data_IF_751344359007
#
_entry.id   IF_751344359007
#
_cell.length_a   1.000
_cell.length_b   1.000
_cell.length_c   1.000
_cell.angle_alpha   90.00
_cell.angle_beta   90.00
_cell.angle_gamma   90.00
#
_symmetry.space_group_name_H-M   'P 1'
#
loop_
_entity.id
_entity.type
_entity.pdbx_description
1 polymer ?
#
# COMPACT_ATOMS: atom_id res chain seq x y z
N UNK A 1 2.87 -15.13 16.64
CA UNK A 1 3.70 -14.70 15.21
C UNK A 1 4.49 -16.61 15.70
N UNK A 2 3.92 -16.99 14.30
CA UNK A 2 4.02 -18.02 13.79
C UNK A 2 5.91 -18.25 13.20
N UNK A 3 6.18 -17.47 12.55
CA UNK A 3 7.51 -17.43 11.46
C UNK A 3 8.61 -16.47 11.77
N UNK A 4 9.36 -16.03 13.28
CA UNK A 4 9.97 -15.69 13.83
C UNK A 4 11.04 -15.21 12.96
N UNK A 5 11.80 -15.99 12.52
CA UNK A 5 12.94 -15.92 11.93
C UNK A 5 13.07 -15.15 10.09
N UNK A 6 11.99 -16.22 9.61
CA UNK A 6 11.68 -15.41 8.36
C UNK A 6 10.63 -13.84 8.28
N UNK A 7 10.00 -13.86 9.44
CA UNK A 7 9.80 -11.88 10.02
C UNK A 7 11.06 -11.42 9.82
N UNK A 8 12.04 -11.52 10.91
CA UNK A 8 12.97 -11.14 10.73
C UNK A 8 13.70 -10.86 9.88
N UNK A 9 13.99 -11.77 8.92
CA UNK A 9 14.59 -11.93 7.27
C UNK A 9 14.34 -10.88 6.38
N UNK A 10 12.64 -10.85 6.64
CA UNK A 10 11.86 -9.68 5.60
C UNK A 10 12.27 -8.35 6.10
N UNK A 11 12.25 -7.98 7.29
CA UNK A 11 12.75 -7.16 8.13
C UNK A 11 13.94 -6.51 7.52
N UNK A 12 14.89 -7.05 7.47
CA UNK A 12 15.89 -6.96 7.76
C UNK A 12 16.58 -6.80 6.11
N UNK A 13 15.86 -7.27 5.24
CA UNK A 13 16.62 -7.89 3.74
C UNK A 13 15.17 -7.41 2.16
N UNK A 14 14.32 -6.88 3.59
CA UNK A 14 12.71 -6.50 2.27
C UNK A 14 12.39 -7.19 2.01
N UNK A 15 11.25 -7.05 2.43
CA UNK A 15 10.28 -8.17 1.01
C UNK A 15 10.46 -8.45 -0.23
N UNK A 16 11.02 -7.60 -1.19
CA UNK A 16 11.14 -7.41 -2.22
C UNK A 16 12.19 -8.36 -3.25
N UNK A 17 13.01 -9.01 -1.90
CA UNK A 17 14.30 -9.65 -2.26
C UNK A 17 14.36 -10.65 -1.76
N UNK A 18 13.42 -11.19 -1.32
CA UNK A 18 13.05 -13.00 -0.44
C UNK A 18 12.11 -13.50 -1.77
N UNK A 19 12.69 -14.70 -1.91
CA UNK A 19 11.64 -15.90 -2.13
C UNK A 19 10.93 -16.61 -1.24
N UNK A 20 9.98 -16.25 -0.50
CA UNK A 20 9.14 -16.96 0.70
C UNK A 20 8.37 -17.77 0.04
N UNK A 21 8.52 -19.37 0.19
CA UNK A 21 7.45 -20.47 0.18
C UNK A 21 6.21 -20.30 0.43
N UNK A 22 5.00 -20.29 -0.61
CA UNK A 22 3.80 -19.89 -1.40
C UNK A 22 2.82 -20.36 0.27
N UNK A 23 3.49 -21.73 0.48
CA UNK A 23 3.10 -22.23 2.32
C UNK A 23 3.13 -21.08 3.53
N UNK A 24 3.60 -20.52 3.56
CA UNK A 24 3.89 -19.77 4.69
C UNK A 24 3.76 -18.22 4.71
N UNK A 25 3.62 -17.76 2.82
CA UNK A 25 4.15 -16.69 2.18
C UNK A 25 2.44 -16.13 2.78
N UNK A 26 1.85 -16.27 2.90
CA UNK A 26 0.47 -15.12 3.69
C UNK A 26 0.80 -15.00 5.14
N UNK A 27 1.10 -16.14 5.69
CA UNK A 27 1.53 -16.03 7.33
C UNK A 27 2.59 -14.85 7.94
N UNK A 28 3.65 -15.17 7.07
CA UNK A 28 4.56 -14.41 7.07
C UNK A 28 4.61 -13.07 6.77
N UNK A 29 4.23 -12.75 5.70
CA UNK A 29 4.29 -11.49 5.29
C UNK A 29 3.02 -10.45 6.26
N UNK A 30 2.13 -11.14 6.65
CA UNK A 30 0.89 -10.97 7.19
C UNK A 30 1.76 -10.08 8.58
N UNK A 31 2.17 -11.19 9.56
CA UNK A 31 3.36 -10.67 10.55
C UNK A 31 4.08 -9.92 10.07
N UNK A 32 5.00 -9.30 9.29
CA UNK A 32 5.98 -9.33 8.77
C UNK A 32 5.35 -7.36 8.79
N UNK A 33 4.27 -7.48 7.96
CA UNK A 33 3.43 -6.24 7.66
C UNK A 33 3.59 -5.74 9.37
N UNK A 34 2.53 -6.03 10.29
CA UNK A 34 1.91 -5.78 11.62
C UNK A 34 3.40 -5.11 12.23
N UNK A 35 4.56 -5.76 11.98
CA UNK A 35 5.85 -5.34 12.79
C UNK A 35 6.14 -3.70 11.94
N UNK A 36 6.29 -4.09 10.32
CA UNK A 36 6.37 -2.75 9.93
C UNK A 36 5.60 -1.37 9.96
N UNK A 37 4.10 -1.74 10.17
CA UNK A 37 3.54 -0.80 11.16
C UNK A 37 3.51 -0.17 12.52
N UNK A 38 3.96 -0.95 13.34
CA UNK A 38 4.90 -0.28 14.57
C UNK A 38 5.83 0.02 14.16
N UNK A 39 6.69 -0.10 13.46
CA UNK A 39 7.64 0.70 13.11
C UNK A 39 7.73 1.57 12.47
N UNK A 40 6.71 2.09 12.07
CA UNK A 40 6.39 3.25 11.05
C UNK A 40 6.65 2.97 9.87
N UNK A 41 6.69 2.13 8.86
CA UNK A 41 7.66 1.89 7.61
C UNK A 41 6.48 1.67 6.93
N UNK A 42 5.53 2.57 6.20
CA UNK A 42 3.95 2.37 6.05
C UNK A 42 4.36 1.75 4.66
N UNK A 43 5.11 1.75 3.62
CA UNK A 43 5.19 1.32 2.35
C UNK A 43 5.57 -0.28 2.15
N UNK A 44 6.48 -0.45 3.13
CA UNK A 44 7.04 -1.86 3.33
C UNK A 44 6.06 -2.80 3.69
N UNK A 45 5.03 -1.87 4.86
CA UNK A 45 3.82 -3.10 5.35
C UNK A 45 2.72 -2.89 4.03
N UNK A 46 2.42 -2.08 3.06
CA UNK A 46 1.76 -2.41 2.12
C UNK A 46 2.54 -3.57 1.33
N UNK A 47 3.49 -3.29 0.98
CA UNK A 47 4.05 -4.24 -0.18
C UNK A 47 3.76 -5.94 0.60
N UNK A 48 4.10 -6.09 1.94
CA UNK A 48 3.85 -7.13 2.35
C UNK A 48 3.03 -7.83 2.31
N UNK A 49 1.69 -6.59 2.49
CA UNK A 49 0.58 -7.44 2.61
C UNK A 49 0.13 -7.49 1.16
N UNK A 50 0.56 -6.79 -0.05
CA UNK A 50 -0.02 -6.95 -1.36
C UNK A 50 0.75 -8.13 -1.87
N UNK A 51 1.88 -8.56 -1.85
CA UNK A 51 2.74 -9.98 -1.90
C UNK A 51 1.87 -11.03 -1.25
N UNK A 52 1.43 -10.98 0.06
CA UNK A 52 0.64 -11.95 0.86
C UNK A 52 -0.92 -11.77 0.29
N UNK A 53 -1.26 -11.29 -0.91
CA UNK A 53 -2.68 -11.22 -1.07
C UNK A 53 -3.82 -10.70 -0.59
N UNK A 54 -3.28 -10.65 1.18
CA UNK A 54 -4.17 -9.97 1.59
C UNK A 54 -4.85 -8.84 1.83
N UNK A 55 -5.66 -8.84 0.60
CA UNK A 55 -6.38 -7.53 0.37
C UNK A 55 -7.63 -7.14 1.58
N UNK A 56 -7.75 -7.58 2.54
CA UNK A 56 -8.49 -7.68 3.84
C UNK A 56 -7.89 -6.33 5.05
N UNK A 57 -6.97 -6.84 5.04
CA UNK A 57 -5.65 -6.08 5.62
C UNK A 57 -4.90 -4.49 4.96
N UNK A 58 -5.10 -4.79 3.34
CA UNK A 58 -4.20 -3.98 3.08
C UNK A 58 -5.30 -2.75 2.99
N UNK A 59 -6.59 -2.84 3.10
CA UNK A 59 -7.50 -2.22 2.85
C UNK A 59 -8.20 -1.15 4.13
N UNK A 60 -7.89 -2.09 5.02
CA UNK A 60 -8.13 -1.49 6.94
C UNK A 60 -6.90 -0.77 7.12
N UNK A 61 -5.70 -1.08 6.52
CA UNK A 61 -4.75 -0.30 6.48
C UNK A 61 -4.93 0.63 5.90
N UNK A 62 -4.82 1.35 4.56
CA UNK A 62 -5.18 2.07 3.91
C UNK A 62 -6.49 3.48 4.27
N UNK A 63 -7.28 2.61 4.94
CA UNK A 63 -8.50 3.06 5.72
C UNK A 63 -7.89 4.10 7.01
N UNK A 64 -7.27 2.95 7.72
CA UNK A 64 -6.23 3.85 8.74
C UNK A 64 -5.48 5.01 9.04
N UNK A 65 -4.87 4.91 7.91
CA UNK A 65 -3.60 6.08 7.51
C UNK A 65 -4.70 7.56 6.94
N UNK A 66 -5.90 7.03 5.67
CA UNK A 66 -6.95 7.73 5.81
C UNK A 66 -7.40 8.40 6.69
N UNK A 67 -7.80 7.81 7.62
CA UNK A 67 -8.50 8.59 9.09
C UNK A 67 -7.77 9.22 9.82
N UNK A 68 -6.01 9.57 9.78
CA UNK A 68 -4.80 10.45 10.34
C UNK A 68 -4.70 10.95 9.14
N UNK A 69 -5.25 11.73 7.86
CA UNK A 69 -5.00 12.15 7.29
C UNK A 69 -3.66 12.11 6.31
N UNK A 70 -3.16 10.65 6.22
CA UNK A 70 -1.94 10.61 5.78
C UNK A 70 -2.10 9.71 4.47
N UNK A 71 -2.34 10.52 3.44
CA UNK A 71 -2.93 10.08 2.16
C UNK A 71 -1.85 9.65 1.50
N UNK A 72 -0.19 10.02 1.64
CA UNK A 72 0.73 9.75 0.81
C UNK A 72 0.88 8.07 1.48
N UNK A 73 0.62 7.45 2.38
CA UNK A 73 0.54 6.18 3.37
C UNK A 73 -0.22 5.47 2.66
N UNK A 74 -1.57 5.98 2.97
CA UNK A 74 -2.55 5.60 2.21
C UNK A 74 -2.81 5.17 0.76
N UNK A 75 -2.80 6.03 0.03
CA UNK A 75 -2.35 5.90 -1.09
C UNK A 75 -1.50 4.32 -1.71
N UNK A 76 -0.18 3.97 -0.96
CA UNK A 76 0.59 2.72 -1.12
C UNK A 76 -0.46 1.52 -1.09
N UNK A 77 -1.46 1.88 -0.32
CA UNK A 77 -1.77 0.32 0.49
C UNK A 77 -2.83 0.40 -0.76
N UNK A 78 -3.70 1.37 -1.24
CA UNK A 78 -5.16 1.21 -1.97
C UNK A 78 -4.39 0.96 -3.59
N UNK A 79 -2.90 1.26 -4.01
CA UNK A 79 -2.66 1.09 -4.84
C UNK A 79 -2.57 -0.46 -4.77
N UNK A 80 -2.33 -0.96 -4.16
CA UNK A 80 -2.10 -2.34 -3.88
C UNK A 80 -3.77 -3.11 -4.32
N UNK A 81 -4.33 -2.65 -3.47
CA UNK A 81 -5.72 -2.98 -3.49
C UNK A 81 -6.76 -3.71 -4.63
N UNK A 82 -7.33 -3.91 -4.30
CA UNK A 82 -8.63 -4.17 -5.31
C UNK A 82 -9.77 -2.82 -4.95
N UNK A 83 -9.77 -2.59 -4.18
CA UNK A 83 -11.30 -1.23 -3.70
C UNK A 83 -10.75 -0.27 -4.54
N UNK A 84 -11.41 -0.15 -6.10
CA UNK A 84 -11.67 1.32 -6.97
C UNK A 84 -12.20 2.28 -6.46
N UNK A 85 -13.33 2.31 -5.33
CA UNK A 85 -14.25 3.28 -4.69
C UNK A 85 -12.64 3.83 -3.49
N UNK A 86 -12.05 3.58 -3.44
CA UNK A 86 -11.54 3.81 -2.02
C UNK A 86 -10.14 4.41 -2.82
N UNK A 87 -9.97 3.46 -3.72
CA UNK A 87 -8.48 3.92 -4.78
C UNK A 87 -8.70 5.90 -5.45
N UNK A 88 -9.95 6.00 -5.73
CA UNK A 88 -10.48 7.09 -6.43
C UNK A 88 -10.61 7.91 -5.26
N UNK A 89 -10.90 7.78 -4.11
CA UNK A 89 -11.19 8.67 -2.88
C UNK A 89 -9.87 9.15 -2.78
N UNK A 90 -8.74 8.20 -2.43
CA UNK A 90 -7.67 8.84 -1.84
C UNK A 90 -6.93 9.55 -3.15
N UNK A 91 -6.93 9.34 -4.23
CA UNK A 91 -6.37 10.24 -4.91
C UNK A 91 -6.70 11.48 -5.58
N UNK A 92 -8.09 11.84 -5.34
CA UNK A 92 -8.57 12.40 -5.07
C UNK A 92 -8.12 13.76 -4.15
N UNK A 93 -8.15 12.95 -2.89
CA UNK A 93 -7.36 13.93 -1.66
C UNK A 93 -5.85 13.49 -1.59
N UNK A 94 -5.51 13.39 -2.58
CA UNK A 94 -3.75 13.48 -2.52
C UNK A 94 -3.89 14.58 -3.49
N UNK A 95 -4.39 14.71 -4.75
CA UNK A 95 -4.57 15.69 -5.63
C UNK A 95 -4.72 17.42 -4.97
N UNK A 96 -5.93 16.92 -3.89
CA UNK A 96 -6.29 18.56 -2.78
C UNK A 96 -5.49 19.02 -2.73
N UNK A 97 -4.27 17.66 -1.95
CA UNK A 97 -3.71 18.00 -1.14
C UNK A 97 -1.99 18.31 -2.15
N UNK A 98 -2.15 18.19 -3.10
CA UNK A 98 -0.89 18.77 -3.98
C UNK A 98 0.73 17.30 -3.97
N UNK A 99 0.01 16.37 -3.36
CA UNK A 99 0.42 14.76 -3.60
C UNK A 99 0.32 14.18 -5.21
N UNK A 100 0.65 14.63 -6.04
CA UNK A 100 0.51 14.79 -7.72
C UNK A 100 1.19 13.34 -7.78
N UNK A 101 2.07 12.86 -7.41
CA UNK A 101 3.01 11.59 -7.74
C UNK A 101 1.94 10.25 -7.30
N UNK A 102 1.12 10.58 -6.12
CA UNK A 102 0.64 9.12 -5.47
C UNK A 102 -0.99 9.65 -6.11
N UNK A 103 -1.59 10.74 -6.86
CA UNK A 103 -2.46 10.79 -7.49
C UNK A 103 -2.25 10.19 -8.60
N UNK A 104 -1.70 10.63 -9.58
CA UNK A 104 -1.02 9.65 -10.97
C UNK A 104 -1.01 8.44 -10.88
N UNK A 105 -0.16 7.94 -10.20
CA UNK A 105 0.05 6.22 -9.93
C UNK A 105 -1.30 5.98 -9.70
N UNK A 106 -2.18 6.54 -9.03
CA UNK A 106 -3.85 5.72 -8.93
C UNK A 106 -4.31 6.21 -9.88
N UNK A 107 -4.43 6.99 -10.70
CA UNK A 107 -5.05 7.10 -11.66
C UNK A 107 -4.37 6.55 -13.20
N UNK A 108 -3.54 6.09 -13.11
CA UNK A 108 -2.70 5.30 -14.31
C UNK A 108 -3.53 3.74 -13.75
N UNK A 109 -3.34 3.61 -12.62
CA UNK A 109 -3.69 2.39 -12.38
C UNK A 109 -5.22 1.64 -12.38
N UNK A 110 -6.11 2.92 -12.41
CA UNK A 110 -7.62 2.89 -12.72
C UNK A 110 -7.89 3.03 -14.07
N UNK A 111 -6.71 3.17 -15.33
CA UNK A 111 -6.42 4.07 -16.14
C UNK A 111 -7.73 5.07 -16.44
N UNK A 112 -7.53 6.01 -15.99
CA UNK A 112 -8.63 7.08 -15.44
C UNK A 112 -7.70 8.56 -16.55
N UNK A 113 -7.96 8.31 -18.01
CA UNK A 113 -7.09 9.59 -18.69
C UNK A 113 -8.32 11.03 -18.57
N UNK A 114 -9.19 10.49 -18.20
CA UNK A 114 -9.81 12.34 -17.83
C UNK A 114 -9.19 12.68 -16.64
N UNK A 115 -8.88 12.56 -15.88
CA UNK A 115 -7.83 12.82 -14.58
C UNK A 115 -6.59 12.70 -14.91
N UNK A 116 -5.53 11.89 -15.18
CA UNK A 116 -4.40 12.11 -16.13
C UNK A 116 -4.41 13.68 -16.77
N UNK A 117 -5.22 13.80 -17.95
CA UNK A 117 -5.33 15.26 -18.61
C UNK A 117 -5.57 15.99 -17.81
N UNK A 118 -6.50 16.30 -17.25
CA UNK A 118 -6.60 17.24 -15.87
C UNK A 118 -5.54 17.32 -15.43
N UNK A 119 -4.87 16.46 -14.45
CA UNK A 119 -3.22 16.97 -14.17
C UNK A 119 -2.27 17.67 -14.72
N UNK A 120 -1.79 16.98 -15.84
CA UNK A 120 -0.98 17.58 -16.83
C UNK A 120 -1.52 18.93 -17.41
N UNK A 121 -2.44 19.43 -17.10
CA UNK A 121 -3.04 20.99 -18.18
C UNK A 121 -3.00 21.99 -16.46
N UNK A 122 -2.78 21.14 -15.69
CA UNK A 122 -3.05 22.15 -13.94
C UNK A 122 -1.99 21.85 -13.65
N UNK A 123 -0.72 21.21 -13.25
CA UNK A 123 0.44 20.96 -12.62
C UNK A 123 1.23 22.01 -13.09
#
# INVERSE_FOLDING_TARGET
>A
MQYPAVVKLILEKGVDNLTIPDNIKFQALTEAASVLVKENKPIEAAKALALANNQSDLIKLGNWYKQRARFREASYCFLHSTNVEEMKSCAFHCLELGYLSEAISIFEKLNDQAMLSFIEKNA
#
